data_IF_546685668572
#
_entry.id   IF_546685668572
#
_cell.length_a   1.000
_cell.length_b   1.000
_cell.length_c   1.000
_cell.angle_alpha   90.00
_cell.angle_beta   90.00
_cell.angle_gamma   90.00
#
_symmetry.space_group_name_H-M   'P 1'
#
loop_
_entity.id
_entity.type
_entity.pdbx_description
1 polymer ?
#
# COMPACT_ATOMS: atom_id res chain seq x y z
N UNK A 1 -40.01 19.56 -4.30
CA UNK A 1 -40.13 19.21 -5.86
C UNK A 1 -39.17 18.32 -5.80
N UNK A 2 -39.34 16.99 -6.26
CA UNK A 2 -38.81 15.92 -6.33
C UNK A 2 -38.09 15.42 -8.14
N UNK A 3 -36.78 16.22 -8.38
CA UNK A 3 -36.04 15.82 -9.45
C UNK A 3 -35.71 14.83 -9.73
N UNK A 4 -36.37 13.38 -10.22
CA UNK A 4 -36.48 12.82 -10.85
C UNK A 4 -34.74 12.56 -11.70
N UNK A 5 -33.67 12.36 -11.27
CA UNK A 5 -32.38 12.66 -12.07
C UNK A 5 -32.76 10.98 -12.93
N UNK A 6 -32.70 11.19 -13.81
CA UNK A 6 -32.69 9.94 -14.32
C UNK A 6 -31.85 9.58 -14.98
N UNK A 7 -31.43 7.81 -15.02
CA UNK A 7 -30.50 7.13 -14.94
C UNK A 7 -29.41 7.94 -16.69
N UNK A 8 -28.76 8.59 -16.49
CA UNK A 8 -28.45 9.59 -17.64
C UNK A 8 -26.85 8.69 -17.53
N UNK A 9 -26.04 8.29 -18.32
CA UNK A 9 -24.58 8.06 -18.58
C UNK A 9 -23.65 9.03 -18.44
N UNK A 10 -22.76 9.28 -18.13
CA UNK A 10 -21.88 10.57 -17.72
C UNK A 10 -21.32 11.09 -19.53
N UNK A 11 -21.58 12.04 -19.66
CA UNK A 11 -21.39 12.67 -21.44
C UNK A 11 -20.03 12.17 -21.59
N UNK A 12 -20.09 11.78 -22.91
CA UNK A 12 -18.68 10.90 -23.27
C UNK A 12 -17.72 12.50 -23.93
N UNK A 13 -18.02 13.57 -23.59
CA UNK A 13 -17.59 14.54 -24.03
C UNK A 13 -17.39 15.66 -22.75
N UNK A 14 -17.78 15.40 -21.58
CA UNK A 14 -17.19 15.68 -20.21
C UNK A 14 -15.56 16.09 -19.70
N UNK A 15 -15.68 16.78 -18.73
CA UNK A 15 -14.17 16.87 -18.30
C UNK A 15 -13.91 15.71 -17.14
N UNK A 16 -12.93 14.89 -17.14
CA UNK A 16 -12.21 14.07 -16.03
C UNK A 16 -10.57 14.55 -15.48
N UNK A 17 -10.37 14.82 -14.53
CA UNK A 17 -9.73 15.41 -13.85
C UNK A 17 -8.90 13.71 -13.08
N UNK A 18 -7.67 13.62 -13.09
CA UNK A 18 -7.16 12.63 -12.11
C UNK A 18 -5.84 13.01 -11.35
N UNK A 19 -6.24 13.12 -10.12
CA UNK A 19 -5.46 13.39 -9.11
C UNK A 19 -4.17 12.57 -8.81
N UNK A 20 -2.90 12.39 -9.20
CA UNK A 20 -1.98 11.42 -9.21
C UNK A 20 -1.72 10.50 -10.34
N UNK A 21 -0.56 10.77 -11.04
CA UNK A 21 -0.23 10.82 -12.23
C UNK A 21 1.06 9.50 -11.93
N UNK A 22 0.72 8.16 -11.27
CA UNK A 22 1.44 7.01 -10.84
C UNK A 22 0.49 5.58 -11.01
N UNK A 23 0.74 4.74 -11.06
CA UNK A 23 -0.06 3.43 -11.43
C UNK A 23 -1.45 3.53 -11.48
N UNK A 24 -1.90 4.10 -10.61
CA UNK A 24 -3.75 4.00 -10.65
C UNK A 24 -4.28 5.20 -11.25
N UNK A 25 -2.94 6.22 -11.37
CA UNK A 25 -4.07 7.40 -12.43
C UNK A 25 -3.95 7.00 -13.81
N UNK A 26 -2.47 6.02 -14.39
CA UNK A 26 -2.17 5.30 -15.74
C UNK A 26 -3.14 4.51 -15.91
N UNK A 27 -3.37 3.51 -15.05
CA UNK A 27 -4.70 2.43 -15.02
C UNK A 27 -5.85 2.98 -15.62
N UNK A 28 -6.50 4.18 -14.80
CA UNK A 28 -7.48 4.26 -15.23
C UNK A 28 -8.03 5.65 -16.34
N UNK A 29 -6.91 6.34 -16.19
CA UNK A 29 -6.96 7.32 -17.59
C UNK A 29 -6.75 6.02 -18.72
N UNK A 30 -5.95 4.77 -19.29
CA UNK A 30 -6.04 3.61 -19.78
C UNK A 30 -7.69 3.36 -19.82
N UNK A 31 -8.00 2.62 -18.84
CA UNK A 31 -9.79 2.22 -18.74
C UNK A 31 -10.83 3.26 -19.12
N UNK A 32 -10.64 4.30 -18.83
CA UNK A 32 -11.16 5.56 -19.43
C UNK A 32 -11.72 5.57 -21.00
N UNK A 33 -9.97 5.63 -21.64
CA UNK A 33 -10.42 5.45 -22.71
C UNK A 33 -10.70 4.37 -23.71
N UNK A 34 -10.66 3.17 -22.73
CA UNK A 34 -11.17 1.74 -23.16
C UNK A 34 -12.80 1.24 -23.23
N UNK A 35 -13.64 2.44 -22.03
CA UNK A 35 -14.45 2.50 -21.67
C UNK A 35 -15.23 3.49 -22.71
N UNK A 36 -14.35 4.19 -23.74
CA UNK A 36 -14.97 4.91 -24.69
C UNK A 36 -15.01 6.28 -24.49
N UNK A 37 -14.76 6.72 -23.15
CA UNK A 37 -14.78 7.99 -23.10
C UNK A 37 -13.88 9.11 -24.03
N UNK A 38 -14.14 10.28 -24.75
CA UNK A 38 -13.23 10.83 -25.25
C UNK A 38 -13.44 12.22 -25.49
N UNK A 39 -13.69 12.37 -23.98
CA UNK A 39 -13.69 13.89 -22.95
C UNK A 39 -12.36 14.35 -22.66
N UNK A 40 -12.41 15.60 -22.23
CA UNK A 40 -10.69 16.36 -21.87
C UNK A 40 -10.72 15.47 -20.74
N UNK A 41 -9.46 15.01 -20.47
CA UNK A 41 -8.97 14.12 -19.20
C UNK A 41 -7.39 14.74 -19.19
N UNK A 42 -7.20 15.01 -17.68
CA UNK A 42 -5.96 15.72 -17.29
C UNK A 42 -5.78 15.26 -16.29
N UNK A 43 -4.46 14.80 -15.78
CA UNK A 43 -3.27 14.40 -15.18
C UNK A 43 -2.93 15.11 -14.37
N UNK A 44 -2.90 14.98 -13.22
CA UNK A 44 -1.60 15.84 -12.04
C UNK A 44 -1.21 15.29 -11.29
N UNK A 45 0.03 15.53 -11.13
CA UNK A 45 1.18 14.91 -10.82
C UNK A 45 1.89 15.80 -10.32
N UNK A 46 2.37 14.95 -8.74
CA UNK A 46 3.88 16.37 -8.07
C UNK A 46 4.90 15.60 -8.42
N UNK A 47 5.42 14.36 -9.13
CA UNK A 47 6.70 14.28 -9.93
C UNK A 47 6.67 14.40 -10.81
N UNK A 48 8.09 14.85 -11.69
CA UNK A 48 7.82 15.75 -13.59
C UNK A 48 7.89 14.48 -14.16
N UNK A 49 8.08 13.42 -13.27
CA UNK A 49 8.42 12.11 -14.51
C UNK A 49 6.96 11.56 -14.77
N UNK A 50 6.91 10.72 -16.11
CA UNK A 50 5.69 9.81 -16.08
C UNK A 50 5.52 8.63 -15.59
N UNK A 51 4.71 7.90 -15.14
CA UNK A 51 4.34 6.48 -14.89
C UNK A 51 5.57 5.32 -14.66
N UNK A 52 5.97 5.24 -13.46
CA UNK A 52 6.80 4.42 -13.71
C UNK A 52 6.58 3.36 -12.46
N UNK A 53 7.16 2.30 -12.30
CA UNK A 53 7.05 0.63 -11.60
C UNK A 53 7.98 1.39 -9.78
N UNK A 54 6.85 1.28 -9.03
CA UNK A 54 7.87 1.20 -7.85
C UNK A 54 8.58 -0.13 -7.09
N UNK A 55 7.29 -1.33 -7.71
CA UNK A 55 8.37 -2.44 -6.84
C UNK A 55 10.14 -2.73 -6.94
N UNK A 56 10.03 -2.15 -8.15
CA UNK A 56 12.14 -2.24 -8.69
C UNK A 56 12.59 -1.78 -7.73
N UNK A 57 12.08 -0.90 -7.17
CA UNK A 57 12.58 0.75 -6.58
C UNK A 57 13.40 0.18 -5.22
N UNK A 58 13.04 -1.22 -4.67
CA UNK A 58 13.64 -1.01 -3.02
C UNK A 58 14.46 -2.57 -3.77
N UNK A 59 14.67 -3.21 -5.06
CA UNK A 59 15.17 -4.30 -5.35
C UNK A 59 15.84 -4.17 -6.36
N UNK A 60 15.55 -4.23 -7.48
CA UNK A 60 16.39 -4.48 -8.60
C UNK A 60 17.11 -3.20 -9.48
N UNK A 61 16.40 -1.65 -9.04
CA UNK A 61 17.37 -0.50 -8.96
C UNK A 61 18.49 -0.80 -7.86
N UNK A 62 18.31 -1.10 -6.96
CA UNK A 62 19.30 -1.04 -5.63
C UNK A 62 20.39 -2.13 -5.94
N UNK A 63 20.41 -3.25 -6.75
CA UNK A 63 21.09 -4.07 -7.26
C UNK A 63 21.58 -3.54 -8.46
N UNK A 64 21.74 -2.48 -8.92
CA UNK A 64 22.41 -2.08 -10.59
C UNK A 64 21.50 -3.26 -11.54
N UNK A 65 20.91 -3.94 -11.64
CA UNK A 65 20.01 -4.47 -12.58
C UNK A 65 19.22 -4.09 -13.43
N UNK A 66 18.62 -3.05 -13.09
CA UNK A 66 17.90 -1.89 -13.57
C UNK A 66 18.46 -0.39 -13.05
N UNK A 67 18.46 0.37 -14.35
CA UNK A 67 18.48 1.53 -13.54
C UNK A 67 17.50 2.45 -13.50
N UNK A 68 17.21 3.29 -12.76
CA UNK A 68 16.44 3.76 -11.66
C UNK A 68 15.40 4.41 -13.11
N UNK A 69 15.72 5.08 -14.14
CA UNK A 69 15.08 5.90 -15.23
C UNK A 69 14.30 4.51 -16.27
N UNK A 70 14.80 3.45 -15.90
CA UNK A 70 14.41 2.22 -16.68
C UNK A 70 13.38 1.47 -15.78
N UNK A 71 12.71 1.98 -15.50
CA UNK A 71 11.34 1.41 -14.18
C UNK A 71 10.14 1.67 -15.01
N UNK A 72 9.95 2.95 -15.91
CA UNK A 72 9.11 2.70 -16.77
C UNK A 72 7.73 2.10 -17.09
N UNK A 73 6.58 2.60 -16.36
CA UNK A 73 5.64 1.66 -16.81
C UNK A 73 4.75 1.44 -18.39
N UNK A 74 4.74 0.31 -18.54
CA UNK A 74 4.80 -0.20 -20.23
C UNK A 74 3.15 0.84 -20.30
N UNK A 75 2.77 1.73 -21.10
CA UNK A 75 1.51 2.06 -21.80
C UNK A 75 0.96 0.95 -22.22
N UNK A 76 -0.08 0.30 -22.33
CA UNK A 76 -1.10 -0.61 -22.88
C UNK A 76 -2.11 -0.17 -24.18
N UNK A 77 -2.11 1.41 -24.32
CA UNK A 77 -2.64 2.06 -25.12
C UNK A 77 -2.32 3.94 -25.53
N UNK A 78 -2.31 4.39 -26.59
CA UNK A 78 -1.96 5.92 -26.51
C UNK A 78 -3.19 6.23 -25.76
N UNK A 79 -2.75 7.25 -24.82
CA UNK A 79 -3.77 8.13 -24.02
C UNK A 79 -3.53 9.65 -24.60
N UNK A 80 -4.89 9.94 -24.87
CA UNK A 80 -5.05 11.50 -25.46
C UNK A 80 -5.29 12.31 -24.25
N UNK A 81 -4.74 12.65 -23.59
CA UNK A 81 -4.83 13.35 -22.16
C UNK A 81 -3.79 14.54 -21.86
N UNK A 82 -4.12 15.70 -21.08
CA UNK A 82 -2.96 16.57 -20.39
C UNK A 82 -2.75 16.41 -19.35
N UNK A 83 -1.28 15.98 -19.53
CA UNK A 83 -0.17 16.16 -18.23
C UNK A 83 -0.10 17.09 -17.56
N UNK A 84 -0.01 17.42 -16.39
CA UNK A 84 0.81 18.10 -15.61
C UNK A 84 1.36 17.64 -14.53
N UNK A 85 2.68 17.71 -14.97
CA UNK A 85 3.65 16.39 -14.35
C UNK A 85 4.69 17.51 -13.21
N UNK A 86 4.97 17.16 -12.49
CA UNK A 86 6.01 18.27 -11.22
C UNK A 86 5.05 19.58 -10.82
N UNK A 87 3.89 19.25 -10.72
CA UNK A 87 2.97 20.19 -10.24
C UNK A 87 1.51 19.74 -9.01
N UNK A 88 2.24 19.86 -7.93
CA UNK A 88 0.86 19.03 -7.09
C UNK A 88 -0.25 20.38 -6.95
N UNK A 89 -1.25 18.92 -6.50
CA UNK A 89 -2.68 19.47 -5.68
C UNK A 89 -2.41 20.05 -4.43
N UNK A 90 -3.21 21.11 -4.31
CA UNK A 90 -3.02 22.38 -3.05
C UNK A 90 -4.23 21.83 -2.17
N UNK A 91 -5.83 21.91 -3.20
CA UNK A 91 -6.55 22.34 -2.76
C UNK A 91 -8.00 21.96 -3.82
N UNK A 92 -8.87 21.46 -2.90
CA UNK A 92 -10.60 20.76 -3.76
C UNK A 92 -11.50 21.74 -3.26
N UNK A 93 -11.95 22.34 -4.36
CA UNK A 93 -13.10 23.23 -4.30
C UNK A 93 -14.52 21.91 -4.66
N UNK A 94 -14.92 21.15 -3.84
CA UNK A 94 -15.93 20.31 -4.39
C UNK A 94 -17.84 20.92 -4.95
N UNK A 95 -17.83 21.96 -4.09
CA UNK A 95 -18.84 23.05 -5.00
C UNK A 95 -18.94 23.32 -6.16
N UNK A 96 -17.27 23.87 -6.24
CA UNK A 96 -16.93 24.59 -7.60
C UNK A 96 -16.70 24.15 -8.40
N UNK A 97 -16.40 22.42 -7.96
CA UNK A 97 -15.86 21.67 -9.37
C UNK A 97 -14.65 21.66 -9.64
N UNK A 98 -13.51 21.70 -9.15
CA UNK A 98 -12.09 22.30 -9.19
C UNK A 98 -11.22 21.93 -8.33
N UNK A 99 -9.67 21.62 -8.50
CA UNK A 99 -8.33 21.22 -8.25
C UNK A 99 -7.67 22.48 -8.08
N UNK A 100 -7.24 23.03 -6.88
CA UNK A 100 -6.58 23.69 -7.08
C UNK A 100 -5.20 23.16 -6.66
N UNK A 101 -4.13 24.06 -8.00
CA UNK A 101 -2.51 23.54 -8.02
C UNK A 101 -1.51 24.41 -7.45
N UNK A 102 0.17 24.11 -6.88
CA UNK A 102 0.29 24.73 -6.28
C UNK A 102 1.17 25.79 -6.71
N UNK A 103 1.50 25.67 -8.45
CA UNK A 103 0.90 26.93 -8.74
C UNK A 103 0.40 27.93 -9.31
N UNK A 104 -0.63 28.13 -8.65
CA UNK A 104 -1.72 28.94 -8.36
C UNK A 104 -2.64 28.78 -9.58
N UNK A 105 -2.76 27.92 -10.84
CA UNK A 105 -3.95 27.26 -11.59
C UNK A 105 -4.84 26.12 -11.21
N UNK A 106 -5.98 26.29 -11.68
CA UNK A 106 -7.52 25.90 -11.29
C UNK A 106 -8.01 24.69 -12.75
N UNK A 107 -7.65 23.80 -11.50
CA UNK A 107 -8.10 22.42 -13.11
C UNK A 107 -9.67 22.15 -12.77
N UNK A 108 -10.87 23.07 -13.80
CA UNK A 108 -12.33 22.60 -13.55
C UNK A 108 -12.52 20.67 -13.98
N UNK A 109 -13.32 20.05 -13.19
CA UNK A 109 -13.65 18.98 -13.36
C UNK A 109 -15.49 18.80 -13.20
N UNK A 110 -15.87 17.84 -14.18
CA UNK A 110 -17.28 17.53 -14.10
C UNK A 110 -17.54 15.73 -13.02
N UNK A 111 -16.02 14.93 -12.95
CA UNK A 111 -15.90 14.14 -12.35
C UNK A 111 -14.11 13.86 -12.04
N UNK A 112 -13.80 14.00 -11.18
CA UNK A 112 -12.69 13.86 -10.16
C UNK A 112 -12.54 12.20 -9.85
N UNK A 113 -10.79 11.81 -9.80
CA UNK A 113 -10.02 10.26 -9.59
C UNK A 113 -9.40 11.33 -8.50
N UNK A 114 -9.54 10.60 -7.86
CA UNK A 114 -8.30 10.96 -6.41
C UNK A 114 -7.19 9.37 -6.24
N UNK A 115 -6.07 9.74 -6.68
CA UNK A 115 -5.10 8.38 -6.92
C UNK A 115 -3.51 9.21 -6.39
N UNK A 116 -3.58 9.77 -5.55
CA UNK A 116 -2.40 10.55 -4.98
C UNK A 116 -1.51 9.27 -4.20
N UNK A 117 -2.04 8.11 -3.48
CA UNK A 117 -1.18 7.12 -2.99
C UNK A 117 -0.75 7.74 -1.48
N UNK A 118 0.19 6.88 -1.11
CA UNK A 118 1.34 7.59 -0.25
C UNK A 118 2.89 7.80 -0.52
N UNK A 119 3.42 8.79 0.45
CA UNK A 119 4.48 8.99 0.25
C UNK A 119 5.56 8.35 1.34
N UNK A 120 6.87 8.15 1.22
CA UNK A 120 7.51 7.34 2.69
C UNK A 120 7.60 8.02 3.49
N UNK A 121 7.05 7.57 4.87
CA UNK A 121 7.21 8.19 6.22
C UNK A 121 8.69 9.02 6.63
N UNK A 122 9.08 10.13 6.42
CA UNK A 122 10.65 11.02 6.47
C UNK A 122 10.91 10.50 8.22
N UNK A 123 12.51 10.64 8.56
CA UNK A 123 12.82 10.70 9.88
C UNK A 123 12.07 12.24 10.56
N UNK A 124 11.74 11.59 11.52
CA UNK A 124 11.11 12.43 12.31
C UNK A 124 11.38 14.06 12.85
N UNK A 125 12.53 13.92 13.23
CA UNK A 125 13.73 15.39 13.00
C UNK A 125 14.34 15.63 11.98
N UNK A 126 13.84 16.83 11.40
CA UNK A 126 13.96 17.38 9.75
C UNK A 126 15.71 17.65 9.85
N UNK A 127 16.44 18.15 11.18
CA UNK A 127 17.61 18.17 10.99
C UNK A 127 18.61 17.24 10.91
N UNK A 128 17.96 15.94 11.63
CA UNK A 128 18.98 14.56 11.50
C UNK A 128 18.57 13.62 9.97
N UNK A 129 17.02 14.45 9.54
CA UNK A 129 16.45 13.29 8.09
C UNK A 129 17.57 14.43 6.89
N UNK A 130 17.97 15.69 7.60
CA UNK A 130 19.07 16.14 6.58
C UNK A 130 20.55 15.53 6.16
N UNK A 131 20.42 14.89 7.32
CA UNK A 131 22.07 14.46 7.12
C UNK A 131 22.76 13.50 6.12
N UNK A 132 23.94 13.92 5.44
CA UNK A 132 23.60 13.26 3.82
C UNK A 132 24.30 11.98 4.61
N UNK A 133 23.41 10.95 3.88
CA UNK A 133 23.69 9.60 4.08
C UNK A 133 22.27 9.05 4.71
N UNK A 134 21.28 9.68 4.88
CA UNK A 134 20.20 9.68 5.11
C UNK A 134 18.94 9.39 4.35
N UNK A 135 18.31 8.51 3.80
CA UNK A 135 17.33 8.15 2.74
C UNK A 135 15.77 7.98 3.32
N UNK A 136 15.24 8.22 2.80
CA UNK A 136 13.68 7.21 2.05
C UNK A 136 14.16 6.78 0.65
N UNK A 137 12.98 5.35 0.67
CA UNK A 137 12.71 4.82 -0.48
C UNK A 137 11.34 4.94 -0.78
N UNK A 138 11.02 6.06 -1.75
CA UNK A 138 10.02 5.53 -2.45
C UNK A 138 9.82 6.23 -4.28
N UNK A 139 10.28 7.40 -4.46
CA UNK A 139 10.50 8.06 -5.83
C UNK A 139 11.80 7.01 -6.35
N UNK A 140 11.96 6.89 -8.05
CA UNK A 140 12.98 6.27 -8.35
C UNK A 140 14.37 7.37 -8.36
N UNK A 141 14.17 8.43 -7.92
CA UNK A 141 15.61 9.54 -7.45
C UNK A 141 15.77 9.10 -6.58
N UNK A 142 15.01 8.59 -5.18
CA UNK A 142 15.48 8.26 -3.85
C UNK A 142 16.27 6.86 -4.12
N UNK A 143 15.64 6.15 -5.18
CA UNK A 143 16.55 4.87 -5.42
C UNK A 143 17.37 4.69 -5.88
N UNK A 144 17.66 6.09 -7.29
CA UNK A 144 19.15 6.34 -7.46
C UNK A 144 20.28 6.32 -6.93
N UNK A 145 19.75 7.62 -5.81
CA UNK A 145 20.80 8.19 -4.77
C UNK A 145 21.26 7.07 -3.89
N UNK A 146 20.38 5.97 -3.82
CA UNK A 146 20.43 4.92 -2.71
C UNK A 146 21.56 4.22 -3.29
N UNK A 147 21.16 3.31 -4.84
CA UNK A 147 21.88 2.86 -5.22
C UNK A 147 23.77 3.61 -5.43
N UNK A 148 23.56 4.76 -5.78
CA UNK A 148 24.89 5.41 -6.18
C UNK A 148 25.81 4.86 -4.44
N UNK A 149 25.41 5.19 -3.67
CA UNK A 149 25.84 5.34 -2.19
C UNK A 149 26.22 3.51 -1.62
N UNK A 150 25.16 2.73 -2.08
CA UNK A 150 25.61 1.67 -2.17
C UNK A 150 26.60 0.76 -2.70
N UNK A 151 26.64 1.33 -4.22
CA UNK A 151 27.53 1.07 -4.92
C UNK A 151 29.20 1.93 -4.45
N UNK A 152 28.91 2.59 -3.87
CA UNK A 152 30.12 3.44 -3.37
C UNK A 152 31.28 2.27 -2.47
N UNK A 153 30.25 1.53 -1.53
CA UNK A 153 30.63 0.15 -1.08
C UNK A 153 30.71 0.75 1.00
N UNK A 154 29.90 1.40 1.09
CA UNK A 154 29.81 1.81 2.61
C UNK A 154 29.92 0.98 3.60
N UNK A 155 30.52 1.45 4.85
CA UNK A 155 31.47 0.04 5.80
C UNK A 155 30.33 -0.59 6.69
N UNK A 156 29.15 -0.12 6.48
CA UNK A 156 27.94 -0.49 7.41
C UNK A 156 26.39 0.36 6.96
N UNK A 157 25.68 -0.05 6.74
CA UNK A 157 23.96 0.46 6.35
C UNK A 157 23.42 -0.06 7.67
N UNK A 158 22.52 1.14 8.33
CA UNK A 158 21.25 0.91 9.16
C UNK A 158 19.71 0.92 8.26
N UNK A 159 18.92 0.12 8.36
CA UNK A 159 17.71 -0.23 8.14
C UNK A 159 16.59 0.46 9.30
N UNK A 160 15.98 1.65 9.29
CA UNK A 160 14.96 1.63 10.49
C UNK A 160 14.09 1.21 9.81
N UNK A 161 13.02 0.27 10.50
CA UNK A 161 12.05 -0.53 10.17
C UNK A 161 12.18 -2.19 9.32
N UNK A 162 11.53 -2.98 9.67
CA UNK A 162 11.85 -4.70 9.53
C UNK A 162 10.82 -4.52 8.69
N UNK A 163 9.40 -3.47 7.78
CA UNK A 163 8.58 -3.97 7.15
C UNK A 163 9.07 -4.59 5.92
N UNK A 164 8.32 -4.66 4.88
CA UNK A 164 8.88 -5.14 3.51
C UNK A 164 10.15 -4.85 2.89
N UNK A 165 9.60 -3.27 2.62
CA UNK A 165 10.47 -2.37 2.09
C UNK A 165 12.08 -2.42 2.67
N UNK A 166 12.30 -2.54 4.10
CA UNK A 166 13.60 -2.46 5.02
C UNK A 166 13.87 -4.21 4.95
N UNK A 167 12.89 -5.08 4.71
CA UNK A 167 13.56 -6.08 4.48
C UNK A 167 14.15 -6.27 3.16
N UNK A 168 13.31 -6.08 2.05
CA UNK A 168 14.11 -6.02 0.46
C UNK A 168 15.38 -5.45 0.57
N UNK A 169 15.80 -4.19 0.81
CA UNK A 169 16.78 -3.62 0.82
C UNK A 169 17.75 -4.31 2.05
N UNK A 170 17.59 -4.42 3.36
CA UNK A 170 18.70 -5.05 3.64
C UNK A 170 19.04 -6.52 3.28
N UNK A 171 18.37 -7.14 2.86
CA UNK A 171 18.60 -8.61 1.61
C UNK A 171 19.30 -7.94 0.38
N UNK A 172 19.42 -6.98 -0.37
CA UNK A 172 20.13 -6.22 -1.28
C UNK A 172 21.36 -6.14 -1.05
N UNK A 173 21.44 -5.69 0.27
CA UNK A 173 23.08 -5.20 1.26
C UNK A 173 23.81 -5.93 1.17
N UNK A 174 23.17 -7.40 1.87
CA UNK A 174 23.94 -8.55 1.97
C UNK A 174 23.90 -9.15 0.89
N UNK A 175 23.17 -9.15 -0.51
CA UNK A 175 23.88 -9.46 -1.64
C UNK A 175 25.04 -9.30 -2.52
N UNK A 176 24.91 -7.29 -1.80
CA UNK A 176 26.29 -6.78 -2.17
C UNK A 176 27.58 -6.90 -0.91
N UNK A 177 27.43 -7.98 -0.39
CA UNK A 177 28.79 -8.12 1.18
C UNK A 177 28.73 -6.76 1.80
N UNK A 178 27.40 -5.79 1.98
CA UNK A 178 27.43 -4.63 2.77
C UNK A 178 27.13 -5.34 4.13
N UNK A 179 27.79 -4.52 5.29
CA UNK A 179 27.56 -4.96 6.61
C UNK A 179 25.98 -4.43 6.74
N UNK A 180 25.18 -4.80 7.38
CA UNK A 180 23.45 -4.28 7.21
C UNK A 180 23.38 -4.83 8.99
N UNK A 181 22.87 -3.79 9.62
CA UNK A 181 21.88 -3.67 10.49
C UNK A 181 20.60 -3.44 10.25
N UNK A 182 19.38 -4.27 10.83
CA UNK A 182 18.01 -3.66 10.94
C UNK A 182 17.18 -3.58 12.01
N UNK A 183 16.88 -2.30 12.64
CA UNK A 183 16.23 -2.03 13.39
C UNK A 183 14.11 -1.99 13.79
N UNK A 184 14.22 -2.97 14.60
CA UNK A 184 12.59 -3.21 14.24
C UNK A 184 12.29 -3.06 15.93
N UNK A 185 10.58 -1.86 15.89
CA UNK A 185 10.36 -1.76 16.98
C UNK A 185 9.37 -2.92 17.54
N UNK A 186 8.83 -3.77 16.75
CA UNK A 186 8.05 -5.11 17.20
C UNK A 186 8.99 -6.17 17.39
N UNK A 187 8.89 -7.29 17.93
CA UNK A 187 9.10 -8.23 18.35
C UNK A 187 10.02 -9.49 17.38
N UNK A 188 9.13 -8.87 15.95
CA UNK A 188 10.56 -9.63 15.03
C UNK A 188 9.62 -8.80 13.23
N UNK A 189 10.24 -8.82 12.49
CA UNK A 189 10.47 -8.16 11.00
C UNK A 189 8.77 -8.69 10.92
N UNK A 190 8.15 -7.68 10.08
CA UNK A 190 7.29 -7.97 8.88
C UNK A 190 5.81 -7.91 10.24
N UNK A 191 6.28 -8.39 11.25
CA UNK A 191 5.01 -9.02 12.05
C UNK A 191 3.89 -7.99 11.97
N UNK A 192 3.46 -6.91 11.59
CA UNK A 192 2.41 -5.88 11.00
C UNK A 192 1.56 -6.30 10.16
N UNK A 193 2.41 -7.22 9.26
CA UNK A 193 1.01 -7.62 7.89
C UNK A 193 1.18 -9.12 8.11
N UNK A 194 2.25 -10.04 8.68
CA UNK A 194 2.37 -11.42 8.24
C UNK A 194 1.96 -12.20 10.02
N UNK A 195 1.98 -11.50 11.07
CA UNK A 195 2.03 -11.96 12.53
C UNK A 195 3.05 -12.33 13.06
N UNK A 196 3.12 -12.40 14.35
CA UNK A 196 4.61 -13.28 15.48
C UNK A 196 4.95 -14.71 15.00
N UNK A 197 4.44 -15.16 14.49
CA UNK A 197 4.72 -16.66 14.08
C UNK A 197 5.69 -16.36 12.87
N UNK A 198 5.05 -16.23 11.34
CA UNK A 198 5.78 -15.92 10.23
C UNK A 198 6.70 -14.92 10.68
N UNK A 199 6.60 -14.25 10.92
CA UNK A 199 7.95 -13.07 11.33
C UNK A 199 8.94 -13.54 11.87
N UNK A 200 8.82 -14.36 12.99
CA UNK A 200 9.88 -14.89 13.81
C UNK A 200 10.29 -16.05 12.60
N UNK A 201 10.11 -16.50 11.43
CA UNK A 201 10.29 -17.29 10.65
C UNK A 201 11.18 -16.55 9.43
N UNK A 202 11.07 -15.01 9.27
CA UNK A 202 11.22 -14.04 8.71
C UNK A 202 12.38 -13.70 9.61
N UNK A 203 12.62 -13.69 10.50
CA UNK A 203 13.72 -12.69 11.45
C UNK A 203 14.66 -14.15 11.25
N UNK A 204 14.57 -15.27 11.09
CA UNK A 204 15.53 -16.60 11.33
C UNK A 204 16.28 -16.50 10.03
N UNK A 205 15.44 -15.95 9.25
CA UNK A 205 15.72 -16.13 7.57
C UNK A 205 16.83 -14.96 7.38
N UNK A 206 16.56 -13.76 8.07
CA UNK A 206 17.15 -12.39 8.05
C UNK A 206 18.49 -13.01 8.80
N UNK A 207 18.60 -13.55 9.93
CA UNK A 207 20.42 -13.51 10.68
C UNK A 207 20.59 -14.70 10.18
N UNK A 208 20.02 -15.87 9.34
CA UNK A 208 21.35 -16.66 8.64
C UNK A 208 21.58 -16.18 7.39
N UNK A 209 21.22 -15.14 6.80
CA UNK A 209 22.09 -14.55 5.93
C UNK A 209 22.58 -13.16 6.41
N UNK A 210 23.22 -13.17 7.73
CA UNK A 210 24.14 -12.26 8.39
C UNK A 210 23.97 -11.04 7.85
N UNK A 211 22.60 -10.58 8.58
CA UNK A 211 21.57 -9.29 9.40
C UNK A 211 22.01 -9.21 10.90
N UNK A 212 22.55 -8.05 11.19
CA UNK A 212 22.28 -7.91 12.43
C UNK A 212 20.58 -6.91 12.92
N UNK A 213 20.19 -8.45 13.04
CA UNK A 213 18.41 -7.64 13.23
C UNK A 213 18.17 -7.50 14.74
N UNK A 214 17.83 -6.40 15.28
CA UNK A 214 17.43 -5.76 16.25
C UNK A 214 15.94 -5.48 16.43
N UNK A 215 15.26 -6.48 17.33
CA UNK A 215 13.56 -6.57 17.73
C UNK A 215 13.76 -5.98 18.80
N UNK A 216 12.38 -5.49 19.19
CA UNK A 216 12.08 -4.58 20.55
C UNK A 216 12.68 -3.24 20.53
N UNK A 217 13.45 -2.88 19.60
CA UNK A 217 14.37 -1.73 20.06
C UNK A 217 14.02 -0.43 18.92
N UNK A 218 14.11 0.65 19.59
CA UNK A 218 13.76 2.07 18.50
C UNK A 218 14.66 3.47 18.22
N UNK A 219 15.27 3.04 16.97
CA UNK A 219 16.33 4.25 16.85
C UNK A 219 15.79 5.93 17.35
N UNK A 220 16.30 6.34 18.72
CA UNK A 220 16.02 7.32 19.07
C UNK A 220 16.21 8.53 18.24
N UNK A 221 17.79 8.67 17.94
CA UNK A 221 18.41 9.92 16.88
C UNK A 221 19.77 9.42 16.52
N UNK A 222 19.80 9.68 15.19
CA UNK A 222 21.10 9.97 14.56
C UNK A 222 21.84 11.41 14.93
N UNK A 223 22.95 10.95 14.58
CA UNK A 223 24.31 11.51 14.88
C UNK A 223 24.88 12.18 13.84
N UNK A 224 25.05 12.96 13.10
CA UNK A 224 26.17 13.73 11.96
C UNK A 224 27.23 13.83 12.49
N UNK A 225 28.53 13.78 11.51
CA UNK A 225 29.79 14.37 11.82
C UNK A 225 30.14 15.69 11.40
N UNK A 226 30.90 16.67 11.71
CA UNK A 226 31.29 18.24 11.11
C UNK A 226 30.98 18.50 10.19
N UNK A 227 31.01 17.53 9.19
CA UNK A 227 30.79 17.76 7.66
C UNK A 227 29.19 17.35 7.55
N UNK A 228 28.39 17.05 8.32
CA UNK A 228 26.68 16.85 8.07
C UNK A 228 26.40 15.75 7.90
N UNK A 229 27.47 14.81 7.39
CA UNK A 229 27.36 13.25 7.00
C UNK A 229 27.13 12.71 8.29
N UNK A 230 26.09 11.65 8.38
CA UNK A 230 25.87 10.15 9.30
C UNK A 230 26.99 9.72 9.66
N UNK A 231 26.31 8.96 10.68
CA UNK A 231 28.25 8.55 11.57
C UNK A 231 27.37 7.45 12.38
N UNK A 232 26.22 7.59 13.36
CA UNK A 232 25.97 6.60 14.73
C UNK A 232 24.31 7.30 14.24
N UNK A 233 23.52 6.11 14.76
CA UNK A 233 22.56 5.86 15.62
C UNK A 233 22.18 5.45 17.14
N UNK A 234 21.47 6.04 17.49
CA UNK A 234 20.96 5.82 19.13
C UNK A 234 20.21 5.20 19.26
N UNK A 235 20.01 4.07 20.54
CA UNK A 235 18.65 3.07 20.53
C UNK A 235 18.33 3.26 21.77
N UNK A 236 17.22 3.11 22.12
CA UNK A 236 15.91 3.22 23.59
C UNK A 236 16.69 2.16 24.33
N UNK A 237 17.47 1.31 24.11
CA UNK A 237 18.16 0.35 24.81
C UNK A 237 19.43 0.59 25.72
N UNK A 238 19.99 2.23 24.98
CA UNK A 238 21.30 2.67 25.10
C UNK A 238 22.48 2.25 24.24
N UNK A 239 22.13 1.25 23.84
CA UNK A 239 23.43 0.86 22.46
C UNK A 239 23.66 2.12 21.48
N UNK A 240 24.58 1.67 20.27
CA UNK A 240 24.55 2.75 19.66
C UNK A 240 25.48 2.16 18.41
N UNK A 241 25.10 1.75 17.11
CA UNK A 241 25.83 1.65 15.99
C UNK A 241 26.22 2.97 14.69
N UNK A 242 27.36 2.31 14.57
CA UNK A 242 27.82 3.48 13.47
C UNK A 242 27.70 3.11 11.74
N UNK A 243 27.14 3.64 11.25
CA UNK A 243 26.90 3.35 10.15
C UNK A 243 26.71 5.08 9.21
N UNK A 244 27.31 4.19 7.87
CA UNK A 244 27.71 5.30 7.14
C UNK A 244 26.35 5.91 6.19
N UNK A 245 25.73 5.22 5.98
CA UNK A 245 24.32 4.77 5.45
C UNK A 245 22.88 4.66 6.67
N UNK A 246 22.12 5.31 6.56
CA UNK A 246 21.06 5.23 7.68
C UNK A 246 19.39 5.27 6.32
N UNK A 247 19.14 3.78 5.85
CA UNK A 247 17.50 3.96 5.46
C UNK A 247 16.53 3.92 6.06
N UNK A 248 15.65 5.05 5.94
CA UNK A 248 14.30 5.40 6.99
C UNK A 248 13.31 4.34 6.40
N UNK A 249 12.63 3.34 6.98
CA UNK A 249 11.63 2.60 5.79
C UNK A 249 10.32 2.22 7.09
N UNK A 250 10.05 3.53 7.69
CA UNK A 250 8.87 3.22 8.39
C UNK A 250 7.80 3.28 7.95
N UNK A 251 6.81 2.89 6.89
CA UNK A 251 5.87 2.64 6.37
C UNK A 251 5.75 4.22 5.32
N UNK A 252 4.61 4.26 4.39
CA UNK A 252 3.41 5.28 4.27
C UNK A 252 2.83 6.29 5.10
N UNK A 253 2.64 7.71 4.47
CA UNK A 253 1.98 8.37 4.70
C UNK A 253 0.72 8.34 3.41
N UNK A 254 -0.31 8.83 3.87
CA UNK A 254 -0.98 9.03 2.65
C UNK A 254 -1.28 10.64 2.28
N UNK A 255 -1.54 11.13 0.81
CA UNK A 255 -1.00 12.20 0.20
C UNK A 255 -2.55 12.76 0.13
N UNK A 256 -2.90 13.04 1.55
CA UNK A 256 -4.22 13.54 1.74
C UNK A 256 -4.69 15.42 1.79
N UNK A 257 -3.21 15.89 2.64
CA UNK A 257 -3.59 17.22 3.18
C UNK A 257 -4.10 17.99 2.08
N UNK A 258 -3.83 18.26 0.53
CA UNK A 258 -4.70 18.62 -0.09
C UNK A 258 -6.13 18.79 -0.17
N UNK A 259 -7.02 17.75 0.79
CA UNK A 259 -7.82 17.35 0.85
C UNK A 259 -8.71 18.21 1.76
N UNK A 260 -7.84 18.84 2.98
CA UNK A 260 -8.10 19.42 4.15
C UNK A 260 -9.38 20.73 3.78
N UNK A 261 -10.51 20.24 4.60
CA UNK A 261 -11.38 21.75 4.53
C UNK A 261 -11.96 20.88 3.08
N UNK A 262 -12.23 20.07 2.29
CA UNK A 262 -12.62 20.12 1.27
C UNK A 262 -14.35 19.35 1.47
N UNK A 263 -14.69 18.95 2.58
CA UNK A 263 -15.56 18.16 3.24
C UNK A 263 -15.44 16.79 2.63
N UNK A 264 -14.62 16.05 2.18
CA UNK A 264 -14.39 14.55 1.64
C UNK A 264 -14.18 14.26 3.45
N UNK A 265 -14.30 13.00 3.43
CA UNK A 265 -14.03 12.20 4.43
C UNK A 265 -12.57 11.54 3.99
N UNK A 266 -11.68 12.48 4.17
CA UNK A 266 -9.96 12.48 4.15
C UNK A 266 -9.45 12.32 5.31
N UNK A 267 -8.11 11.84 5.65
CA UNK A 267 -7.62 12.14 6.82
C UNK A 267 -5.87 10.87 6.68
N UNK A 268 -5.92 10.88 7.83
CA UNK A 268 -4.56 10.04 8.00
C UNK A 268 -4.53 8.65 7.26
N UNK A 269 -5.78 7.74 7.64
CA UNK A 269 -5.78 6.60 7.08
C UNK A 269 -5.82 6.57 5.40
N UNK A 270 -6.74 7.68 4.71
CA UNK A 270 -6.97 7.55 3.77
C UNK A 270 -8.14 8.19 2.93
N UNK A 271 -8.89 7.94 2.21
CA UNK A 271 -9.90 8.71 1.19
C UNK A 271 -11.06 7.39 1.71
N UNK A 272 -12.24 7.98 2.56
CA UNK A 272 -13.15 6.63 2.79
C UNK A 272 -13.88 6.57 1.47
N UNK A 273 -14.20 5.15 0.67
CA UNK A 273 -14.88 5.52 -0.15
C UNK A 273 -16.33 3.90 -0.28
N UNK A 274 -16.93 3.97 -0.92
CA UNK A 274 -17.92 2.89 -1.23
C UNK A 274 -17.02 1.59 -2.10
N UNK A 275 -17.41 0.56 -2.01
CA UNK A 275 -17.50 -0.40 -3.18
C UNK A 275 -17.46 -0.05 -4.33
N UNK A 276 -18.06 1.00 -5.28
CA UNK A 276 -17.94 1.17 -6.39
C UNK A 276 -16.76 2.89 -6.13
N UNK A 277 -16.14 2.82 -5.25
CA UNK A 277 -14.92 3.53 -5.59
C UNK A 277 -15.27 4.99 -5.44
N UNK A 278 -16.61 5.12 -5.07
CA UNK A 278 -17.43 6.94 -5.00
C UNK A 278 -16.67 7.17 -3.90
N UNK A 279 -16.45 8.53 -3.37
CA UNK A 279 -16.20 9.13 -2.35
C UNK A 279 -17.03 9.67 -1.65
N UNK A 280 -16.89 9.24 0.21
CA UNK A 280 -17.54 9.83 0.86
C UNK A 280 -17.18 11.47 1.09
N UNK A 281 -18.47 12.18 1.75
CA UNK A 281 -18.21 13.35 2.40
C UNK A 281 -17.98 13.41 3.90
N UNK A 282 -17.69 14.19 4.62
CA UNK A 282 -17.65 14.32 5.83
C UNK A 282 -19.05 13.84 6.87
N UNK A 283 -20.28 13.76 5.85
CA UNK A 283 -21.41 13.28 6.64
C UNK A 283 -21.50 11.92 6.44
N UNK A 284 -20.48 11.32 5.48
CA UNK A 284 -21.37 9.85 5.38
C UNK A 284 -21.97 9.44 4.21
N UNK A 285 -21.90 10.71 3.38
CA UNK A 285 -22.88 10.53 1.94
C UNK A 285 -21.94 10.29 0.98
N UNK A 286 -22.45 9.45 0.14
CA UNK A 286 -21.51 9.19 -0.84
C UNK A 286 -21.62 9.88 -2.17
N UNK A 287 -20.33 10.54 -2.92
CA UNK A 287 -20.53 11.84 -3.81
C UNK A 287 -20.70 10.67 -5.02
N UNK A 288 -21.48 11.77 -5.82
CA UNK A 288 -21.82 11.06 -7.46
C UNK A 288 -20.34 11.53 -8.38
N UNK A 289 -19.74 12.63 -8.02
CA UNK A 289 -18.86 13.26 -8.97
C UNK A 289 -16.91 13.01 -8.81
N UNK A 290 -16.94 12.21 -7.13
CA UNK A 290 -15.44 12.08 -7.06
C UNK A 290 -15.04 10.66 -6.36
N UNK A 291 -14.28 10.29 -7.14
CA UNK A 291 -13.82 8.50 -6.76
C UNK A 291 -12.15 8.48 -6.65
N UNK A 292 -11.90 7.14 -5.69
CA UNK A 292 -11.03 7.32 -5.19
C UNK A 292 -9.82 5.73 -5.66
N UNK A 293 -8.99 5.74 -5.85
CA UNK A 293 -8.04 4.61 -6.16
C UNK A 293 -7.06 4.31 -5.71
N UNK A 294 -6.49 3.70 -5.86
CA UNK A 294 -5.04 2.58 -5.21
C UNK A 294 -4.95 3.32 -3.79
N UNK A 295 -3.45 2.71 -3.04
CA UNK A 295 -2.77 3.05 -1.78
C UNK A 295 -3.52 4.50 -0.77
N UNK A 296 -4.05 5.37 -1.42
CA UNK A 296 -5.07 6.36 -0.89
C UNK A 296 -6.02 6.01 -0.38
N UNK A 297 -6.80 4.95 -1.50
CA UNK A 297 -8.37 4.66 -1.05
C UNK A 297 -8.12 3.74 0.29
N UNK A 298 -9.57 4.17 0.87
CA UNK A 298 -9.84 3.06 2.11
C UNK A 298 -11.36 2.25 1.62
N UNK A 299 -11.29 1.09 1.46
CA UNK A 299 -12.42 0.47 0.64
C UNK A 299 -13.34 -0.28 1.70
N UNK A 300 -14.35 -0.36 1.91
CA UNK A 300 -15.34 -1.75 2.81
C UNK A 300 -15.00 -2.82 1.83
N UNK A 301 -14.31 -4.24 2.16
CA UNK A 301 -14.49 -5.53 1.79
C UNK A 301 -15.36 -6.52 2.12
N UNK A 302 -16.33 -6.97 1.34
CA UNK A 302 -17.47 -7.99 1.89
C UNK A 302 -16.57 -8.79 2.69
N UNK A 303 -15.55 -9.69 2.38
CA UNK A 303 -14.90 -10.91 2.46
C UNK A 303 -14.57 -10.74 3.98
N UNK A 304 -14.57 -9.93 4.50
CA UNK A 304 -13.97 -8.97 5.86
C UNK A 304 -15.06 -8.13 6.85
N UNK A 305 -16.13 -9.05 6.49
CA UNK A 305 -17.49 -7.97 7.22
C UNK A 305 -17.43 -6.76 7.07
N UNK A 306 -17.31 -6.18 5.76
CA UNK A 306 -17.11 -4.57 5.23
C UNK A 306 -16.22 -3.78 6.00
N UNK A 307 -15.26 -4.41 6.86
CA UNK A 307 -14.09 -3.68 7.16
C UNK A 307 -13.44 -2.64 6.11
N UNK A 308 -13.14 -1.57 6.34
CA UNK A 308 -12.47 -0.35 5.55
C UNK A 308 -11.13 -0.91 5.49
N UNK A 309 -10.71 -1.17 4.28
CA UNK A 309 -8.69 -1.83 4.16
C UNK A 309 -8.27 -1.07 3.08
N UNK A 310 -7.47 -0.28 4.07
CA UNK A 310 -6.39 0.72 3.15
C UNK A 310 -5.15 -0.66 2.25
N UNK A 311 -5.20 -0.88 0.78
CA UNK A 311 -4.50 -1.65 0.34
C UNK A 311 -3.71 -1.17 0.14
N UNK A 312 -2.24 -1.14 0.42
CA UNK A 312 -1.06 -0.38 -0.57
C UNK A 312 -0.81 -2.16 -1.03
N UNK A 313 -1.25 -2.18 -2.36
CA UNK A 313 -0.78 -3.32 -3.32
C UNK A 313 -0.89 -2.90 -4.68
N UNK A 314 -0.29 -3.84 -5.27
CA UNK A 314 0.35 -3.10 -7.11
C UNK A 314 -1.43 -3.65 -7.60
N UNK A 315 -1.70 -4.35 -7.27
CA UNK A 315 -2.41 -5.34 -8.44
C UNK A 315 -3.71 -4.68 -7.42
N UNK A 316 -3.65 -3.88 -6.43
CA UNK A 316 -5.66 -3.61 -5.89
C UNK A 316 -5.00 -2.23 -6.91
N UNK A 317 -4.23 -1.17 -6.31
CA UNK A 317 -4.06 -0.13 -7.59
C UNK A 317 -4.60 -0.19 -8.65
N UNK A 318 -4.06 -1.05 -9.35
CA UNK A 318 -4.67 -1.44 -10.94
C UNK A 318 -6.21 -1.90 -11.02
N UNK A 319 -6.64 -3.13 -10.62
CA UNK A 319 -8.14 -3.13 -10.62
C UNK A 319 -9.20 -2.18 -9.65
N UNK A 320 -8.83 -1.35 -8.98
CA UNK A 320 -9.46 -0.47 -8.29
C UNK A 320 -9.57 1.01 -9.02
N UNK A 321 -8.58 0.69 -9.58
CA UNK A 321 -8.23 2.38 -10.69
C UNK A 321 -9.39 1.98 -12.16
N UNK A 322 -9.53 0.30 -12.31
CA UNK A 322 -10.16 -0.12 -13.97
C UNK A 322 -11.42 0.05 -13.33
N UNK A 323 -12.28 -0.41 -11.74
CA UNK A 323 -13.62 -0.13 -11.48
C UNK A 323 -13.73 1.27 -11.30
N UNK A 324 -12.85 2.03 -10.70
CA UNK A 324 -13.27 3.20 -11.02
C UNK A 324 -13.65 4.00 -12.06
N UNK A 325 -12.58 3.89 -12.96
CA UNK A 325 -13.42 4.46 -14.28
C UNK A 325 -14.13 4.20 -14.72
N UNK A 326 -14.39 2.51 -15.28
CA UNK A 326 -15.61 1.71 -15.38
C UNK A 326 -16.57 3.13 -14.76
N UNK A 327 -16.52 3.11 -13.46
CA UNK A 327 -18.22 3.83 -12.59
C UNK A 327 -18.07 5.14 -13.07
N UNK A 328 -16.42 5.73 -13.10
CA UNK A 328 -16.86 7.35 -13.67
C UNK A 328 -17.77 7.42 -14.76
N UNK A 329 -17.86 6.50 -16.08
CA UNK A 329 -18.66 6.86 -17.35
C UNK A 329 -20.06 5.70 -17.35
N UNK A 330 -20.01 5.12 -16.39
CA UNK A 330 -21.39 4.18 -16.51
C UNK A 330 -22.64 4.93 -16.24
N UNK A 331 -23.81 4.27 -16.06
CA UNK A 331 -24.97 4.77 -15.33
C UNK A 331 -25.00 4.06 -13.81
N UNK A 332 -25.49 4.36 -12.85
CA UNK A 332 -25.69 4.02 -11.92
C UNK A 332 -26.19 2.54 -11.30
N UNK A 333 -26.67 2.20 -12.23
CA UNK A 333 -27.33 0.82 -12.66
C UNK A 333 -26.30 -0.21 -12.83
N UNK A 334 -24.96 0.30 -13.74
CA UNK A 334 -24.38 -0.44 -14.22
C UNK A 334 -22.88 -0.79 -13.74
N UNK A 335 -22.47 0.14 -12.84
CA UNK A 335 -21.89 0.44 -11.75
C UNK A 335 -21.25 -1.09 -11.00
N UNK A 336 -19.85 -1.37 -11.23
CA UNK A 336 -19.29 -2.82 -10.60
C UNK A 336 -18.87 -2.28 -9.04
N UNK A 337 -18.70 -3.25 -8.52
CA UNK A 337 -17.98 -3.41 -7.01
C UNK A 337 -17.21 -3.96 -7.54
N UNK A 338 -15.99 -2.81 -6.48
CA UNK A 338 -14.39 -3.36 -6.31
C UNK A 338 -14.77 -5.03 -5.35
N UNK A 339 -14.18 -6.15 -5.76
CA UNK A 339 -13.94 -7.38 -5.01
C UNK A 339 -12.72 -7.73 -4.78
N UNK A 340 -11.75 -7.35 -5.49
CA UNK A 340 -10.38 -8.03 -5.58
C UNK A 340 -9.69 -8.44 -4.46
N UNK A 341 -9.32 -9.74 -4.38
CA UNK A 341 -8.71 -10.38 -3.47
C UNK A 341 -7.30 -9.68 -2.92
N UNK A 342 -7.30 -9.14 -1.84
CA UNK A 342 -5.97 -8.17 -1.74
C UNK A 342 -4.84 -9.36 -1.65
N UNK A 343 -3.96 -9.42 -2.51
CA UNK A 343 -2.75 -9.75 -2.75
C UNK A 343 -1.65 -8.76 -2.61
N UNK A 344 -0.42 -9.93 -1.63
CA UNK A 344 1.10 -8.93 -2.00
C UNK A 344 1.97 -10.17 -2.35
N UNK A 345 3.53 -9.50 -3.10
CA UNK A 345 4.25 -10.50 -2.65
C UNK A 345 5.49 -9.51 -2.38
N UNK A 346 6.76 -9.86 -2.09
CA UNK A 346 8.44 -9.49 -2.05
C UNK A 346 9.16 -10.68 -1.98
N UNK A 347 10.30 -10.20 -2.18
CA UNK A 347 11.23 -11.17 -2.56
C UNK A 347 12.47 -10.90 -1.95
N UNK A 348 12.80 -11.69 -0.61
CA UNK A 348 14.04 -11.43 0.69
C UNK A 348 14.74 -12.44 0.91
N UNK A 349 15.79 -12.22 0.48
CA UNK A 349 17.18 -13.17 0.97
C UNK A 349 16.94 -14.95 -0.13
N UNK A 350 16.61 -14.45 -1.90
CA UNK A 350 16.18 -15.17 -2.41
C UNK A 350 14.98 -15.49 -2.26
N UNK A 351 14.58 -15.91 -1.17
CA UNK A 351 12.80 -16.44 -0.93
C UNK A 351 11.76 -15.57 -1.41
N UNK A 352 10.76 -15.95 -2.34
CA UNK A 352 9.95 -15.30 -3.23
C UNK A 352 8.74 -15.67 -1.65
N UNK A 353 7.95 -14.50 -1.20
CA UNK A 353 6.90 -13.96 -0.02
C UNK A 353 5.78 -13.73 -0.88
N UNK A 354 4.75 -14.70 -1.08
CA UNK A 354 3.51 -14.42 -1.68
C UNK A 354 2.20 -14.28 -0.76
N UNK A 355 1.31 -13.82 -0.61
CA UNK A 355 -0.25 -13.47 -0.10
C UNK A 355 -1.06 -14.19 -0.63
N UNK A 356 -2.37 -14.36 -0.57
CA UNK A 356 -3.59 -13.94 -0.98
C UNK A 356 -4.55 -13.94 0.45
N UNK A 357 -5.53 -12.44 0.57
CA UNK A 357 -6.23 -12.29 1.58
C UNK A 357 -5.65 -11.43 2.65
N UNK A 358 -5.98 -11.84 3.87
CA UNK A 358 -5.81 -10.12 4.60
C UNK A 358 -5.25 -10.82 5.97
N UNK A 359 -3.91 -11.45 5.57
CA UNK A 359 -3.22 -11.67 7.32
C UNK A 359 -3.78 -11.26 8.63
N UNK A 360 -3.47 -9.83 8.61
CA UNK A 360 -3.66 -9.25 9.96
C UNK A 360 -5.09 -9.37 10.51
N UNK A 361 -6.15 -9.66 9.92
CA UNK A 361 -7.25 -9.63 10.42
C UNK A 361 -7.48 -11.08 10.83
N UNK A 362 -6.61 -11.85 10.99
CA UNK A 362 -6.60 -13.26 11.45
C UNK A 362 -6.52 -13.35 12.92
N UNK A 363 -7.01 -14.21 14.20
CA UNK A 363 -6.24 -14.74 15.28
C UNK A 363 -5.73 -15.91 15.57
N UNK A 364 -5.53 -16.72 14.38
CA UNK A 364 -4.87 -18.02 14.37
C UNK A 364 -4.41 -18.13 13.08
N UNK A 365 -3.33 -18.82 12.88
CA UNK A 365 -2.03 -19.22 12.00
C UNK A 365 -1.44 -20.76 11.77
N UNK A 366 -1.64 -21.56 11.18
CA UNK A 366 -1.35 -22.98 10.51
C UNK A 366 -0.72 -23.32 9.33
N UNK A 367 0.81 -23.67 9.28
CA UNK A 367 1.65 -24.24 8.38
C UNK A 367 0.32 -25.37 7.60
N UNK A 368 0.19 -25.89 6.60
CA UNK A 368 -0.50 -26.08 5.85
C UNK A 368 0.39 -27.42 4.81
N UNK A 369 1.07 -26.38 4.35
CA UNK A 369 1.73 -27.46 3.28
C UNK A 369 3.58 -27.01 3.47
N UNK A 370 4.40 -27.93 2.96
CA UNK A 370 5.57 -27.85 2.63
C UNK A 370 6.78 -27.72 4.07
N UNK A 371 7.68 -27.36 4.49
CA UNK A 371 8.76 -27.30 5.42
C UNK A 371 8.91 -25.77 6.26
N UNK A 372 9.14 -25.50 6.96
CA UNK A 372 9.55 -24.02 7.50
C UNK A 372 11.08 -23.86 7.41
N UNK A 373 11.74 -25.20 7.54
CA UNK A 373 13.26 -25.33 7.83
C UNK A 373 14.01 -25.16 6.63
N UNK A 374 13.31 -25.68 5.39
CA UNK A 374 13.47 -25.30 3.88
C UNK A 374 13.49 -24.07 3.51
N UNK A 375 12.36 -23.23 4.24
CA UNK A 375 11.72 -22.08 3.99
C UNK A 375 10.97 -22.20 3.08
N UNK A 376 9.71 -23.50 2.51
CA UNK A 376 9.37 -23.66 1.53
C UNK A 376 8.11 -24.20 2.12
N UNK A 377 7.45 -23.16 2.10
CA UNK A 377 5.66 -23.58 3.17
C UNK A 377 4.79 -22.56 2.72
N UNK A 378 3.27 -23.36 3.16
CA UNK A 378 2.39 -22.09 3.18
C UNK A 378 1.58 -22.23 4.45
N UNK A 379 1.69 -20.71 4.82
CA UNK A 379 0.88 -20.34 6.47
C UNK A 379 -0.36 -20.22 5.64
N UNK A 380 -1.71 -20.63 6.80
CA UNK A 380 -2.60 -20.23 6.49
C UNK A 380 -3.34 -19.65 7.49
N UNK A 381 -4.26 -18.34 7.70
CA UNK A 381 -4.48 -17.75 8.94
C UNK A 381 -6.51 -18.21 8.96
N UNK A 382 -6.91 -18.00 10.12
CA UNK A 382 -7.94 -17.95 10.14
C UNK A 382 -8.93 -16.73 11.23
N UNK A 383 -9.61 -16.60 11.02
CA UNK A 383 -10.87 -15.86 11.86
C UNK A 383 -11.92 -16.38 12.00
N UNK A 384 -12.24 -16.57 13.58
CA UNK A 384 -13.59 -16.97 13.80
C UNK A 384 -13.86 -18.69 13.00
N UNK A 385 -13.05 -19.48 12.94
CA UNK A 385 -13.23 -20.78 12.32
C UNK A 385 -13.08 -20.41 10.81
N UNK A 386 -12.78 -19.40 10.24
CA UNK A 386 -12.93 -19.47 8.84
C UNK A 386 -11.54 -18.77 7.99
N UNK A 387 -11.34 -19.68 7.00
CA UNK A 387 -9.93 -19.02 6.13
C UNK A 387 -10.14 -17.33 5.71
N UNK A 388 -8.92 -17.00 6.06
CA UNK A 388 -8.95 -15.31 5.64
C UNK A 388 -7.70 -15.17 4.83
N UNK A 389 -6.70 -16.14 4.96
CA UNK A 389 -5.65 -15.59 4.10
C UNK A 389 -4.39 -16.70 3.97
N UNK A 390 -4.13 -16.61 3.18
CA UNK A 390 -2.93 -17.57 3.06
C UNK A 390 -1.31 -16.75 2.41
N UNK A 391 -0.24 -17.31 3.35
CA UNK A 391 1.38 -16.88 2.79
C UNK A 391 2.18 -18.03 2.24
N UNK A 392 2.39 -17.91 1.42
CA UNK A 392 3.68 -18.61 0.68
C UNK A 392 5.12 -18.43 0.72
N UNK A 393 5.45 -18.58 1.41
CA UNK A 393 7.46 -19.20 1.10
C UNK A 393 7.81 -19.74 -0.13
N UNK A 394 7.88 -19.49 -1.49
CA UNK A 394 8.54 -20.36 -1.91
C UNK A 394 7.54 -21.63 -2.93
N UNK A 395 6.55 -21.55 -2.48
CA UNK A 395 5.03 -22.38 -2.46
C UNK A 395 3.98 -22.00 -3.02
N UNK A 396 4.41 -21.00 -4.26
CA UNK A 396 2.91 -20.08 -4.46
C UNK A 396 1.85 -20.97 -5.37
N UNK A 397 2.53 -22.35 -5.39
CA UNK A 397 1.42 -22.92 -6.51
C UNK A 397 0.24 -23.32 -5.45
N UNK A 398 -0.27 -22.83 -4.30
CA UNK A 398 -1.00 -23.48 -3.68
C UNK A 398 -2.26 -21.98 -3.65
N UNK A 399 -1.29 -20.91 -3.78
CA UNK A 399 -2.96 -19.76 -3.75
C UNK A 399 -3.88 -19.03 -4.20
N UNK A 400 -4.08 -20.18 -5.69
CA UNK A 400 -4.88 -19.81 -6.20
C UNK A 400 -5.91 -20.84 -5.27
N UNK A 401 -5.90 -22.29 -4.77
CA UNK A 401 -6.49 -22.70 -4.14
C UNK A 401 -7.45 -22.09 -2.60
N UNK A 402 -6.02 -21.04 -2.11
CA UNK A 402 -6.34 -20.82 -0.50
C UNK A 402 -7.55 -19.37 -1.09
N UNK A 403 -7.00 -18.75 -2.57
CA UNK A 403 -8.24 -17.90 -2.90
C UNK A 403 -9.79 -18.67 -2.97
N UNK A 404 -9.36 -19.28 -3.41
CA UNK A 404 -10.91 -19.84 -3.38
C UNK A 404 -11.78 -20.18 -2.19
N UNK A 405 -10.64 -20.66 -1.27
CA UNK A 405 -11.13 -21.24 0.20
C UNK A 405 -11.71 -19.76 1.26
N UNK A 406 -10.43 -18.55 0.52
CA UNK A 406 -11.39 -17.36 1.18
C UNK A 406 -12.15 -16.70 0.70
N UNK A 407 -13.13 -16.81 -0.38
CA UNK A 407 -14.17 -16.63 -1.04
C UNK A 407 -15.55 -17.34 -1.15
N UNK A 408 -14.84 -18.76 -0.27
CA UNK A 408 -16.17 -19.63 0.01
C UNK A 408 -15.97 -19.81 1.72
N UNK A 409 -15.32 -18.63 2.07
CA UNK A 409 -15.68 -18.53 3.31
C UNK A 409 -15.38 -20.02 4.30
N UNK A 410 -14.52 -20.98 3.30
CA UNK A 410 -14.36 -22.16 3.84
C UNK A 410 -13.87 -22.42 5.58
N UNK A 411 -14.07 -23.46 6.20
CA UNK A 411 -13.66 -24.02 7.42
C UNK A 411 -11.87 -23.79 8.12
N UNK A 412 -11.78 -23.26 8.95
CA UNK A 412 -10.47 -23.34 9.59
C UNK A 412 -10.20 -24.07 10.56
N UNK A 413 -9.21 -24.89 10.56
CA UNK A 413 -8.08 -25.37 9.74
C UNK A 413 -8.75 -25.85 8.51
N UNK A 414 -8.23 -25.37 7.36
CA UNK A 414 -8.69 -26.23 6.09
C UNK A 414 -7.96 -27.60 6.32
N UNK A 415 -9.05 -28.60 5.30
CA UNK A 415 -8.79 -29.42 5.13
C UNK A 415 -8.28 -30.02 3.81
N UNK A 416 -7.17 -29.97 3.54
CA UNK A 416 -6.05 -30.14 1.97
C UNK A 416 -5.50 -31.50 2.34
N UNK A 417 -5.86 -32.92 2.00
CA UNK A 417 -4.60 -33.22 2.03
C UNK A 417 -3.77 -33.37 1.16
N UNK A 418 -2.76 -32.72 0.89
CA UNK A 418 -1.60 -32.75 0.09
C UNK A 418 -0.30 -33.60 0.88
N UNK A 419 0.68 -34.44 -0.12
CA UNK A 419 1.81 -35.07 -0.32
C UNK A 419 2.31 -34.03 0.75
N UNK A 420 2.58 -32.83 0.25
CA UNK A 420 3.60 -32.23 1.70
C UNK A 420 2.89 -31.55 2.72
N UNK A 421 1.79 -31.86 3.02
CA UNK A 421 1.03 -31.46 4.37
C UNK A 421 2.12 -32.07 5.46
N UNK A 422 2.34 -30.91 6.45
CA UNK A 422 2.85 -31.04 7.86
C UNK A 422 2.12 -32.48 8.29
N UNK A 423 3.02 -33.12 9.26
CA UNK A 423 2.40 -34.14 10.04
C UNK A 423 1.46 -33.67 10.94
N UNK A 424 1.89 -32.38 11.83
CA UNK A 424 1.61 -32.14 13.07
C UNK A 424 0.71 -30.30 12.68
N UNK A 425 -0.60 -30.00 12.11
CA UNK A 425 -0.91 -29.28 11.60
C UNK A 425 -1.96 -28.49 13.04
N UNK A 426 -1.67 -28.02 13.74
CA UNK A 426 -1.58 -27.43 14.90
C UNK A 426 -1.77 -25.97 14.48
N UNK A 427 -3.48 -25.02 14.39
CA UNK A 427 -3.43 -23.44 14.79
C UNK A 427 -2.73 -22.97 15.99
N UNK A 428 -1.74 -21.80 16.05
CA UNK A 428 -1.13 -21.30 17.07
C UNK A 428 -1.83 -19.75 16.43
N UNK A 429 -2.05 -19.10 17.76
CA UNK A 429 -2.38 -17.80 17.70
C UNK A 429 -1.52 -16.97 17.12
N UNK A 430 -1.82 -15.86 16.28
CA UNK A 430 -1.60 -15.30 14.62
C UNK A 430 -0.27 -13.85 15.65
N UNK A 431 -0.84 -13.75 16.49
CA UNK A 431 0.18 -12.30 17.04
C UNK A 431 0.15 -10.86 15.87
N UNK A 432 -0.67 -10.46 15.99
CA UNK A 432 -0.51 -9.08 15.71
C UNK A 432 -0.14 -7.78 16.52
N UNK A 433 0.70 -7.03 16.06
CA UNK A 433 0.93 -5.94 17.21
C UNK A 433 -0.35 -5.15 17.05
N UNK A 434 -1.09 -4.46 18.34
CA UNK A 434 -2.03 -3.83 18.56
C UNK A 434 -3.04 -3.54 17.31
N UNK A 435 -4.02 -4.43 17.30
CA UNK A 435 -5.31 -4.37 16.66
C UNK A 435 -5.89 -3.18 16.24
N UNK A 436 -5.61 -2.35 17.44
CA UNK A 436 -6.17 -0.84 17.32
C UNK A 436 -6.15 -0.21 16.28
N UNK A 437 -4.93 0.15 15.62
CA UNK A 437 -4.13 0.30 14.34
C UNK A 437 -4.88 0.06 13.09
N UNK A 438 -5.40 -1.08 13.01
CA UNK A 438 -6.00 -1.71 11.86
C UNK A 438 -7.56 -1.51 11.94
N UNK A 439 -8.04 -1.96 13.17
CA UNK A 439 -9.36 -1.30 13.86
C UNK A 439 -9.90 -0.38 14.07
N UNK A 440 -9.28 1.01 14.05
CA UNK A 440 -9.79 2.35 13.47
C UNK A 440 -10.05 2.54 12.81
N UNK A 441 -11.23 1.23 12.34
CA UNK A 441 -12.39 1.47 11.27
C UNK A 441 -13.27 2.09 12.12
N UNK A 442 -13.95 2.93 11.73
CA UNK A 442 -15.65 3.29 11.70
C UNK A 442 -16.48 1.90 11.50
N UNK A 443 -17.05 1.47 12.36
CA UNK A 443 -18.22 0.41 11.99
C UNK A 443 -19.12 0.81 10.85
N UNK A 444 -19.09 0.84 9.63
CA UNK A 444 -20.09 1.33 8.84
C UNK A 444 -21.32 0.63 9.27
N UNK A 445 -22.17 1.69 9.69
CA UNK A 445 -23.70 0.98 9.74
C UNK A 445 -24.16 1.59 8.58
N UNK A 446 -24.80 0.93 7.49
CA UNK A 446 -25.84 1.52 6.53
C UNK A 446 -27.10 1.60 7.19
N UNK A 447 -27.93 2.45 7.08
CA UNK A 447 -29.07 2.42 7.49
C UNK A 447 -30.21 2.99 6.09
N UNK A 448 -31.36 2.04 5.37
CA UNK A 448 -32.08 2.79 4.83
C UNK A 448 -31.97 1.13 3.33
N UNK A 449 -33.08 1.15 3.38
CA UNK A 449 -33.27 0.49 2.03
C UNK A 449 -33.62 0.74 1.06
N UNK A 450 -33.83 2.09 0.24
CA UNK A 450 -33.13 2.42 -0.57
C UNK A 450 -32.09 3.01 -1.30
N UNK A 451 -31.68 3.45 -2.21
CA UNK A 451 -30.15 3.55 -2.46
C UNK A 451 -30.28 5.29 -1.82
N UNK A 452 -31.31 5.99 -2.45
CA UNK A 452 -31.50 7.64 -1.87
C UNK A 452 -31.41 7.78 -0.36
N UNK A 453 -31.81 6.96 0.71
CA UNK A 453 -31.64 6.92 1.88
C UNK A 453 -30.79 5.87 2.76
N UNK A 454 -29.69 5.55 2.19
CA UNK A 454 -29.06 5.04 2.33
C UNK A 454 -27.89 5.79 3.09
N UNK A 455 -27.87 5.89 4.44
CA UNK A 455 -26.64 6.80 5.39
C UNK A 455 -25.60 5.87 5.84
N UNK A 456 -24.63 6.25 5.48
CA UNK A 456 -23.42 5.49 6.35
C UNK A 456 -22.58 6.65 7.21
N UNK A 457 -23.53 5.49 8.47
CA UNK A 457 -22.50 6.40 9.71
C UNK A 457 -21.28 5.75 10.28
N UNK A 458 -20.19 6.59 10.84
CA UNK A 458 -19.19 6.29 11.06
C UNK A 458 -18.76 5.77 12.51
N UNK A 459 -19.49 5.00 12.92
CA UNK A 459 -19.59 4.47 14.88
C UNK A 459 -17.75 4.12 15.20
N UNK A 460 -17.70 4.73 15.83
CA UNK A 460 -16.26 4.41 16.74
C UNK A 460 -16.46 3.57 17.96
N UNK A 461 -15.63 2.01 17.52
CA UNK A 461 -15.75 1.28 18.82
C UNK A 461 -15.51 1.92 20.25
N UNK A 462 -16.46 1.72 21.16
CA UNK A 462 -16.77 2.33 22.51
C UNK A 462 -17.37 3.59 22.87
N UNK A 463 -18.11 3.87 22.51
CA UNK A 463 -19.23 4.95 23.51
C UNK A 463 -20.06 4.11 23.84
#
# INVERSE_FOLDING_TARGET
>A
VTGERSGETFPSDGRIVIVGASLAGLRAAEALRDEGFTGSLTLVGDEVCEPYDRPPLSKQVLTGWVPADGTALPRRREIDAHWLLGVPASGLDLAGKRVDLADGREVPFDRLLIATGVRARPWADESEAALDGVFVVRTREDSGRLWERLAAGPGRVLVVGAGFAGSEIASVCRGHDIPVTVAETAEAPLVGALGGMVGSIAANLQRAHGVDLRCGVKVTRLEGDERGRVRRAHFSDGATVDADVVVVALGGVRNTEWLRDSGLAAGVWGVACDSGCRAFDVNGLVTDDVFVAGDVARCPHPVYEYRFLSLEHWANAVEQAQVAAHNMVSSPTDRWPHLSMPAFWSTQFGVNIKSVGVPVLSDEVVVTQGSVEEHRFVATYGYRGRVTAAVSFDNAKWLDHYRHLIETAAPFPPSCPTPDQPVDMKPVPAHFPDREIITHGATVVVTGYEPSERRVAFARPGG
#
